data_IF_171372020857
#
_entry.id   IF_171372020857
#
_cell.length_a   1.000
_cell.length_b   1.000
_cell.length_c   1.000
_cell.angle_alpha   90.00
_cell.angle_beta   90.00
_cell.angle_gamma   90.00
#
_symmetry.space_group_name_H-M   'P 1'
#
loop_
_entity.id
_entity.type
_entity.pdbx_description
1 polymer ?
#
# COMPACT_ATOMS: atom_id res chain seq x y z
N UNK A 1 -51.18 -14.94 10.78
CA UNK A 1 -49.74 -13.90 11.05
C UNK A 1 -48.86 -14.33 11.00
N UNK A 2 -49.09 -15.78 11.12
CA UNK A 2 -47.01 -16.59 10.77
C UNK A 2 -46.51 -16.44 9.47
N UNK A 3 -47.32 -16.84 8.43
CA UNK A 3 -47.31 -16.90 6.75
C UNK A 3 -46.96 -15.58 6.24
N UNK A 4 -47.37 -13.72 6.56
CA UNK A 4 -47.01 -12.57 6.24
C UNK A 4 -45.45 -12.86 7.17
N UNK A 5 -45.47 -12.71 8.12
CA UNK A 5 -44.16 -12.52 8.70
C UNK A 5 -43.27 -13.32 8.07
N UNK A 6 -43.27 -14.58 7.81
CA UNK A 6 -41.86 -15.56 7.20
C UNK A 6 -42.09 -14.99 5.79
N UNK A 7 -42.96 -14.35 4.66
CA UNK A 7 -42.48 -13.94 3.45
C UNK A 7 -41.83 -12.72 3.68
N UNK A 8 -42.24 -11.69 5.12
CA UNK A 8 -41.56 -10.18 5.28
C UNK A 8 -40.39 -11.09 5.28
N UNK A 9 -39.56 -12.01 6.20
CA UNK A 9 -38.15 -12.14 6.69
C UNK A 9 -37.69 -12.56 5.15
N UNK A 10 -38.40 -13.20 4.73
CA UNK A 10 -37.57 -14.03 3.26
C UNK A 10 -37.47 -13.14 2.39
N UNK A 11 -38.13 -12.03 1.78
CA UNK A 11 -37.88 -10.94 1.22
C UNK A 11 -36.98 -9.94 1.95
N UNK A 12 -36.79 -9.85 2.81
CA UNK A 12 -35.32 -9.26 3.95
C UNK A 12 -34.38 -10.16 3.55
N UNK A 13 -34.08 -11.31 3.66
CA UNK A 13 -32.94 -12.01 3.46
C UNK A 13 -32.64 -11.93 1.67
N UNK A 14 -33.50 -11.67 0.93
CA UNK A 14 -33.55 -11.55 -0.72
C UNK A 14 -33.13 -10.31 -0.94
N UNK A 15 -33.44 -9.22 -0.33
CA UNK A 15 -33.02 -7.63 -0.32
C UNK A 15 -31.71 -7.64 0.52
N UNK A 16 -31.41 -8.54 1.41
CA UNK A 16 -29.85 -7.96 2.23
C UNK A 16 -29.40 -8.52 0.99
N UNK A 17 -27.98 -6.81 0.48
CA UNK A 17 -26.94 -7.53 -0.43
C UNK A 17 -25.88 -8.33 0.41
N UNK A 18 -25.91 -9.24 -0.28
CA UNK A 18 -25.00 -10.17 -0.06
C UNK A 18 -23.75 -9.06 -0.71
N UNK A 19 -23.46 -8.14 0.12
CA UNK A 19 -21.35 -7.50 -0.12
C UNK A 19 -21.04 -8.83 -0.43
N UNK A 20 -21.11 -9.27 -1.53
CA UNK A 20 -19.93 -10.60 -1.98
C UNK A 20 -18.68 -9.39 -2.09
N UNK A 21 -18.35 -9.24 -0.97
CA UNK A 21 -17.01 -8.82 -1.26
C UNK A 21 -16.03 -9.60 -2.38
N UNK A 22 -16.17 -8.61 -3.37
CA UNK A 22 -15.37 -8.76 -4.40
C UNK A 22 -14.32 -7.52 -3.89
N UNK A 23 -13.88 -7.94 -2.91
CA UNK A 23 -12.34 -7.37 -2.41
C UNK A 23 -11.76 -8.39 -3.20
N UNK A 24 -11.38 -8.10 -4.55
CA UNK A 24 -10.61 -8.45 -5.24
C UNK A 24 -8.79 -7.83 -4.48
N UNK A 25 -8.13 -9.43 -3.63
CA UNK A 25 -6.88 -8.79 -3.11
C UNK A 25 -6.43 -8.97 -3.83
N UNK A 26 -5.94 -6.88 -4.68
CA UNK A 26 -4.90 -6.63 -5.42
C UNK A 26 -3.68 -5.90 -4.64
N UNK A 27 -2.66 -7.40 -4.67
CA UNK A 27 -1.34 -7.14 -4.36
C UNK A 27 -0.70 -6.34 -5.66
N UNK A 28 0.08 -5.20 -5.72
CA UNK A 28 0.83 -4.89 -6.36
C UNK A 28 2.10 -4.24 -5.85
N UNK A 29 3.34 -4.53 -6.77
CA UNK A 29 4.87 -4.03 -6.22
C UNK A 29 5.40 -3.08 -7.63
N UNK A 30 5.06 -1.36 -7.03
CA UNK A 30 5.69 -0.68 -8.18
C UNK A 30 7.34 -0.38 -8.10
N UNK A 31 8.02 -0.29 -9.05
CA UNK A 31 9.36 0.12 -9.12
C UNK A 31 9.27 1.43 -9.71
N UNK A 32 9.70 2.92 -9.40
CA UNK A 32 9.44 3.98 -9.89
C UNK A 32 10.92 4.93 -9.59
N UNK A 33 11.39 5.51 -10.97
CA UNK A 33 12.52 6.19 -10.54
C UNK A 33 11.75 7.60 -10.53
N UNK A 34 11.60 8.62 -9.22
CA UNK A 34 11.47 9.76 -9.14
C UNK A 34 12.61 10.98 -9.86
N UNK A 35 12.72 12.10 -10.21
CA UNK A 35 12.80 13.24 -11.05
C UNK A 35 14.13 13.66 -10.11
N UNK A 36 13.90 13.42 -8.49
CA UNK A 36 14.96 13.84 -7.83
C UNK A 36 16.11 12.81 -7.63
N UNK A 37 16.61 11.89 -8.50
CA UNK A 37 17.31 10.55 -8.29
C UNK A 37 16.99 9.97 -7.19
N UNK A 38 15.77 9.95 -6.62
CA UNK A 38 15.31 8.83 -5.80
C UNK A 38 14.81 7.76 -6.27
N UNK A 39 14.95 6.27 -6.07
CA UNK A 39 14.21 5.48 -6.56
C UNK A 39 13.32 5.20 -5.13
N UNK A 40 11.97 4.86 -5.55
CA UNK A 40 10.62 4.51 -4.86
C UNK A 40 10.27 2.87 -5.32
N UNK A 41 10.54 1.87 -4.13
CA UNK A 41 9.60 0.96 -4.55
C UNK A 41 8.57 1.25 -3.62
N UNK A 42 7.32 0.23 -3.83
CA UNK A 42 6.22 1.04 -3.71
C UNK A 42 4.96 -0.73 -3.15
N UNK A 43 4.59 -1.39 -1.61
CA UNK A 43 3.60 -2.18 -1.77
C UNK A 43 2.11 -1.49 -1.79
N UNK A 44 1.64 -2.05 -3.12
CA UNK A 44 0.31 -1.78 -2.69
C UNK A 44 -0.83 -2.77 -2.49
N UNK A 45 -1.99 -2.64 -1.45
CA UNK A 45 -2.34 -3.36 -1.23
C UNK A 45 -4.36 -2.68 -1.12
N UNK A 46 -5.04 -3.54 -2.01
CA UNK A 46 -6.87 -3.01 -2.49
C UNK A 46 -6.54 -1.17 -2.53
N UNK A 47 -5.06 -1.32 -3.57
CA UNK A 47 -5.38 0.22 -4.42
C UNK A 47 -4.77 0.98 -3.45
N UNK A 48 -4.53 1.02 -2.02
CA UNK A 48 -3.59 1.94 -0.90
C UNK A 48 -2.22 1.08 -0.82
N UNK A 49 -1.24 2.31 -0.81
CA UNK A 49 -0.09 2.12 0.04
C UNK A 49 0.27 1.82 1.19
N UNK A 50 0.25 0.15 1.29
CA UNK A 50 0.82 -0.40 2.48
C UNK A 50 2.17 -0.15 3.39
N UNK A 51 3.10 0.16 2.01
CA UNK A 51 4.48 0.57 2.72
C UNK A 51 5.21 0.90 1.29
N UNK A 52 5.97 2.23 1.39
CA UNK A 52 7.07 2.52 0.63
C UNK A 52 8.37 2.35 0.83
N UNK A 53 9.15 1.99 0.08
CA UNK A 53 10.56 1.88 0.41
C UNK A 53 11.39 3.20 -0.72
N UNK A 54 12.00 3.94 -0.03
CA UNK A 54 12.86 4.96 -0.91
C UNK A 54 14.44 4.84 -0.24
N UNK A 55 15.32 4.75 -1.42
CA UNK A 55 16.59 4.78 -1.96
C UNK A 55 16.94 5.88 -2.50
N UNK A 56 17.18 6.98 -1.46
CA UNK A 56 18.27 8.13 -1.61
C UNK A 56 19.48 8.02 -2.67
N UNK A 57 19.47 8.56 -3.48
CA UNK A 57 20.11 8.59 -4.80
C UNK A 57 21.85 9.80 -4.04
N UNK A 58 21.35 10.89 -3.16
CA UNK A 58 22.17 11.60 -2.75
C UNK A 58 21.67 12.66 -1.33
N UNK A 59 22.70 12.44 -0.08
CA UNK A 59 22.01 13.27 0.99
C UNK A 59 21.35 12.10 1.97
N UNK A 60 21.66 12.16 3.46
CA UNK A 60 20.63 12.26 4.35
C UNK A 60 19.59 13.00 4.19
N UNK A 61 18.23 12.68 4.07
CA UNK A 61 17.29 13.66 4.57
C UNK A 61 16.29 13.11 5.55
N UNK A 62 16.34 14.13 6.70
CA UNK A 62 15.43 14.05 8.26
C UNK A 62 14.46 13.89 7.89
N UNK A 63 14.24 12.53 8.81
CA UNK A 63 13.07 11.46 9.41
C UNK A 63 11.84 12.69 9.50
N UNK A 64 12.17 13.90 9.93
CA UNK A 64 10.80 14.72 10.63
C UNK A 64 10.13 15.70 9.41
N UNK A 65 11.15 15.42 8.35
CA UNK A 65 10.39 15.66 7.07
C UNK A 65 8.97 15.12 6.27
N UNK A 66 8.70 14.51 6.38
CA UNK A 66 7.40 13.20 5.90
C UNK A 66 6.47 12.90 6.35
N UNK A 67 5.25 13.28 6.27
CA UNK A 67 4.25 13.19 7.00
C UNK A 67 3.76 11.57 7.22
N UNK A 68 4.29 10.90 6.10
CA UNK A 68 3.85 9.67 5.75
C UNK A 68 4.32 8.51 6.54
N UNK A 69 3.79 8.08 7.17
CA UNK A 69 4.49 7.34 8.38
C UNK A 69 4.93 5.83 7.56
N UNK A 70 4.54 5.01 6.36
CA UNK A 70 4.29 4.23 5.52
C UNK A 70 5.74 4.21 4.85
N UNK A 71 6.77 4.91 4.77
CA UNK A 71 8.09 4.99 3.76
C UNK A 71 8.82 4.60 4.61
N UNK A 72 9.59 3.50 4.62
CA UNK A 72 11.31 3.43 4.83
C UNK A 72 12.06 4.40 3.93
N UNK A 73 12.97 5.11 4.70
CA UNK A 73 13.94 5.84 4.03
C UNK A 73 15.24 5.05 3.99
N UNK A 74 16.17 4.99 3.03
CA UNK A 74 17.66 4.24 2.73
C UNK A 74 18.38 5.11 2.04
N UNK A 75 19.36 5.68 3.16
CA UNK A 75 20.30 6.63 2.51
C UNK A 75 21.72 5.72 2.83
N UNK A 76 21.68 4.90 0.98
CA UNK A 76 23.14 4.11 1.28
C UNK A 76 24.30 5.15 1.18
N UNK A 77 25.37 4.38 1.09
CA UNK A 77 26.61 5.37 0.86
C UNK A 77 27.11 5.40 -0.76
N UNK A 78 27.26 6.17 -1.59
CA UNK A 78 28.20 6.12 -3.07
C UNK A 78 29.20 5.96 -2.87
N UNK A 79 29.59 4.85 -3.78
CA UNK A 79 31.32 4.69 -3.62
C UNK A 79 31.24 3.95 -5.29
N UNK A 80 32.34 4.77 -6.02
CA UNK A 80 32.48 4.62 -7.12
C UNK A 80 30.93 5.07 -8.23
N UNK A 81 30.42 5.78 -7.79
CA UNK A 81 29.00 5.33 -8.46
C UNK A 81 27.87 4.34 -8.54
N UNK A 82 28.44 3.49 -7.38
CA UNK A 82 27.13 2.25 -6.85
C UNK A 82 26.93 3.11 -5.62
N UNK A 83 25.45 2.24 -5.48
CA UNK A 83 24.74 2.37 -3.86
C UNK A 83 25.43 1.15 -3.62
N UNK A 84 25.83 1.69 -2.52
CA UNK A 84 26.50 0.43 -1.31
C UNK A 84 25.30 -0.09 -0.18
N UNK A 85 24.65 -0.92 -0.18
CA UNK A 85 23.81 -1.77 0.69
C UNK A 85 24.09 -2.60 1.75
N UNK A 86 24.39 -2.16 3.13
CA UNK A 86 25.40 -3.51 4.11
C UNK A 86 23.80 -4.19 4.42
N UNK A 87 23.56 -5.38 4.20
CA UNK A 87 22.58 -6.22 4.72
C UNK A 87 23.55 -7.25 5.43
N UNK A 88 23.04 -7.42 6.59
CA UNK A 88 23.39 -8.66 7.66
C UNK A 88 22.51 -9.98 8.12
#
# INVERSE_FOLDING_TARGET
MRRRICMLLMITALVWPSAALAADYMVNINVVRQEDGTTCGELWYNNQIVWRLAILGDGAKPVSAFPNARTTFIAPDLIDGLFVIKVE
#
